data_IF_874438777057
#
_entry.id   IF_874438777057
#
_cell.length_a   1.000
_cell.length_b   1.000
_cell.length_c   1.000
_cell.angle_alpha   90.00
_cell.angle_beta   90.00
_cell.angle_gamma   90.00
#
_symmetry.space_group_name_H-M   'P 1'
#
loop_
_entity.id
_entity.type
_entity.pdbx_description
1 polymer ?
#
# COMPACT_ATOMS: atom_id res chain seq x y z
N UNK A 1 8.62 6.40 -8.13
CA UNK A 1 8.14 6.98 -6.91
C UNK A 1 7.69 5.72 -6.83
N UNK A 2 6.82 5.24 -5.05
CA UNK A 2 6.97 3.97 -4.78
C UNK A 2 5.28 3.91 -3.99
N UNK A 3 4.98 3.11 -4.29
CA UNK A 3 3.22 3.31 -4.48
C UNK A 3 3.12 1.64 -3.24
N UNK A 4 2.36 2.45 -2.09
CA UNK A 4 1.88 1.68 -0.88
C UNK A 4 1.06 1.17 -0.49
N UNK A 5 0.37 0.23 -0.39
CA UNK A 5 -0.98 0.10 0.33
C UNK A 5 -1.18 -0.93 0.89
N UNK A 6 -1.79 -0.07 2.12
CA UNK A 6 -2.08 -0.80 3.57
C UNK A 6 -3.77 -0.68 3.33
N UNK A 7 -4.24 -2.78 3.53
CA UNK A 7 -5.64 -3.26 3.54
C UNK A 7 -6.09 -3.48 4.77
N UNK A 8 -6.59 -3.01 5.14
CA UNK A 8 -7.29 -3.07 6.74
C UNK A 8 -8.26 -3.46 6.86
N UNK A 9 -9.32 -4.19 7.74
CA UNK A 9 -10.57 -4.67 8.33
C UNK A 9 -11.76 -3.53 7.55
N UNK A 10 -11.63 -2.48 7.43
CA UNK A 10 -12.46 -1.47 7.37
C UNK A 10 -11.94 -0.76 6.20
N UNK A 11 -10.81 -0.45 5.93
CA UNK A 11 -10.12 0.55 5.24
C UNK A 11 -9.32 0.21 4.25
N UNK A 12 -8.97 0.35 3.02
CA UNK A 12 -7.77 -0.03 2.09
C UNK A 12 -7.16 1.48 2.13
N UNK A 13 -5.96 1.78 2.08
CA UNK A 13 -5.22 3.24 2.37
C UNK A 13 -4.08 2.74 1.24
N UNK A 14 -4.25 3.96 -0.40
CA UNK A 14 -2.79 4.19 -1.25
C UNK A 14 -2.50 5.07 -0.78
N UNK A 15 -1.06 5.19 -1.01
CA UNK A 15 -0.02 6.20 -0.34
C UNK A 15 1.05 5.78 -1.37
N UNK A 16 1.41 7.25 -1.65
CA UNK A 16 2.35 7.78 -2.92
C UNK A 16 3.45 8.11 -2.16
N UNK A 17 4.49 7.23 -2.52
CA UNK A 17 5.82 8.55 -1.81
C UNK A 17 7.02 8.47 -2.82
N UNK A 18 7.21 9.65 -2.88
CA UNK A 18 8.49 10.06 -3.89
C UNK A 18 10.18 9.47 -3.29
N UNK A 19 10.93 10.42 -4.76
CA UNK A 19 12.61 9.40 -4.35
C UNK A 19 12.68 9.57 -2.95
N UNK A 20 12.54 10.48 -2.35
CA UNK A 20 12.85 10.76 -1.15
C UNK A 20 12.08 9.88 0.23
N UNK A 21 11.16 9.58 -0.15
CA UNK A 21 10.38 8.39 0.80
C UNK A 21 9.58 9.63 1.51
N UNK A 22 8.82 10.54 0.75
CA UNK A 22 7.90 11.47 1.29
C UNK A 22 6.79 11.33 1.01
N UNK A 23 5.46 11.23 1.55
CA UNK A 23 4.36 10.94 1.29
C UNK A 23 3.49 11.86 0.79
N UNK A 24 3.38 11.89 -0.95
CA UNK A 24 2.92 12.93 -1.10
C UNK A 24 1.64 13.14 -1.22
N UNK A 25 0.76 11.62 -1.18
CA UNK A 25 -0.37 11.69 -1.75
C UNK A 25 -1.26 11.05 -1.56
N UNK A 26 -2.21 10.42 -0.83
CA UNK A 26 -2.86 9.25 -0.24
C UNK A 26 -4.26 9.14 -0.55
N UNK A 27 -4.88 8.33 -0.93
CA UNK A 27 -6.30 8.08 -0.75
C UNK A 27 -6.36 6.68 -0.10
N UNK A 28 -8.15 6.78 0.21
CA UNK A 28 -8.53 5.76 0.58
C UNK A 28 -9.78 4.96 0.33
N UNK A 29 -10.16 3.61 0.11
CA UNK A 29 -11.63 3.46 0.18
C UNK A 29 -12.35 2.52 1.10
N UNK A 30 -13.40 2.03 0.95
CA UNK A 30 -14.16 0.77 2.17
C UNK A 30 -13.33 -0.85 1.33
N UNK A 31 -12.69 -1.57 2.41
CA UNK A 31 -12.55 -2.45 2.16
C UNK A 31 -13.83 -3.40 1.94
N UNK A 32 -14.47 -3.94 1.16
CA UNK A 32 -15.19 -4.78 0.45
C UNK A 32 -14.66 -6.38 0.16
N UNK A 33 -14.79 -6.93 1.15
CA UNK A 33 -14.64 -8.32 1.07
C UNK A 33 -15.02 -9.38 0.10
N UNK A 34 -16.16 -9.16 -0.36
CA UNK A 34 -16.93 -9.93 -1.41
C UNK A 34 -16.85 -8.91 -2.73
N UNK A 35 -16.07 -8.07 -2.75
CA UNK A 35 -15.67 -7.61 -4.47
C UNK A 35 -15.05 -8.28 -4.87
N UNK A 36 -15.04 -7.99 -6.65
CA UNK A 36 -13.92 -8.98 -6.83
C UNK A 36 -12.57 -7.59 -8.02
N UNK A 37 -12.02 -8.34 -8.73
CA UNK A 37 -10.97 -7.33 -9.67
C UNK A 37 -11.45 -6.14 -10.25
N UNK A 38 -12.41 -5.96 -10.52
CA UNK A 38 -13.57 -5.26 -11.44
C UNK A 38 -13.93 -3.99 -10.25
N UNK A 39 -13.86 -4.40 -9.21
CA UNK A 39 -14.03 -3.32 -7.80
C UNK A 39 -12.39 -2.38 -8.21
N UNK A 40 -11.17 -3.32 -7.76
CA UNK A 40 -10.31 -2.84 -7.13
C UNK A 40 -9.64 -2.14 -8.53
N UNK A 41 -9.53 -2.19 -9.61
CA UNK A 41 -9.70 -2.07 -10.85
C UNK A 41 -9.78 -0.57 -10.91
N UNK A 42 -11.58 -0.64 -10.34
CA UNK A 42 -12.00 1.00 -10.72
C UNK A 42 -11.49 1.84 -10.05
N UNK A 43 -11.01 1.29 -8.36
CA UNK A 43 -10.73 2.52 -7.29
C UNK A 43 -9.34 2.81 -7.83
N UNK A 44 -8.19 1.74 -8.11
CA UNK A 44 -7.16 1.99 -8.40
C UNK A 44 -7.11 3.47 -9.76
N UNK A 45 -7.54 3.10 -10.47
CA UNK A 45 -8.25 3.68 -11.74
C UNK A 45 -8.43 5.49 -11.49
N UNK A 46 -9.35 5.05 -10.96
CA UNK A 46 -10.23 6.36 -10.53
C UNK A 46 -9.06 7.36 -9.24
N UNK A 47 -8.24 7.04 -8.91
CA UNK A 47 -6.96 7.10 -7.54
C UNK A 47 -5.59 7.83 -9.13
N UNK A 48 -5.48 6.73 -9.61
CA UNK A 48 -4.50 6.63 -10.26
C UNK A 48 -4.67 8.15 -11.67
N UNK A 49 -6.17 8.24 -11.88
CA UNK A 49 -6.34 9.55 -12.52
C UNK A 49 -6.50 10.81 -11.77
N UNK A 50 -7.05 10.80 -10.61
CA UNK A 50 -7.29 11.88 -9.93
C UNK A 50 -6.27 12.61 -9.28
N UNK A 51 -5.03 12.16 -9.12
CA UNK A 51 -3.97 12.30 -8.98
C UNK A 51 -2.62 12.48 -9.99
N UNK A 52 -2.74 12.14 -10.97
CA UNK A 52 -2.48 12.15 -12.29
C UNK A 52 -0.87 11.79 -12.22
N UNK A 53 -0.99 10.41 -11.87
CA UNK A 53 0.12 9.13 -11.47
C UNK A 53 0.14 8.92 -12.93
N UNK A 54 1.73 9.09 -13.09
CA UNK A 54 2.01 8.44 -14.69
C UNK A 54 2.63 6.97 -14.09
N UNK A 55 2.26 6.23 -14.50
CA UNK A 55 2.55 4.29 -14.68
C UNK A 55 3.94 4.04 -14.49
N UNK A 56 4.61 4.87 -15.72
CA UNK A 56 5.94 5.01 -16.35
C UNK A 56 6.98 5.59 -14.87
N UNK A 57 6.02 6.34 -14.05
CA UNK A 57 7.06 6.88 -12.87
C UNK A 57 6.84 5.60 -11.25
N UNK A 58 6.60 4.77 -11.86
CA UNK A 58 5.83 4.30 -10.76
C UNK A 58 6.99 2.74 -10.96
N UNK A 59 7.92 2.72 -9.69
CA UNK A 59 9.17 1.87 -9.34
C UNK A 59 8.73 0.54 -8.16
N UNK A 60 7.98 0.83 -7.37
CA UNK A 60 7.36 -0.40 -6.84
C UNK A 60 6.14 -0.58 -6.22
N UNK A 61 5.60 -1.00 -6.10
CA UNK A 61 4.47 -1.31 -4.90
C UNK A 61 4.18 -2.44 -4.15
N UNK A 62 4.07 -1.80 -2.76
CA UNK A 62 3.97 -2.85 -1.52
C UNK A 62 2.76 -2.59 -1.21
N UNK A 63 2.72 -3.91 -0.68
CA UNK A 63 1.16 -3.99 0.02
C UNK A 63 1.20 -4.44 1.67
N UNK A 64 0.65 -4.14 2.21
CA UNK A 64 0.44 -4.71 3.29
C UNK A 64 -0.64 -5.37 3.97
N UNK A 65 -1.08 -6.21 4.41
CA UNK A 65 -2.94 -6.64 4.24
C UNK A 65 -3.03 -7.94 5.40
N UNK A 66 -4.17 -7.53 6.36
CA UNK A 66 -4.38 -7.86 7.31
C UNK A 66 -5.61 -9.23 6.78
N UNK A 67 -6.09 -8.54 5.47
CA UNK A 67 -7.19 -9.50 4.79
C UNK A 67 -7.18 -10.47 3.60
N UNK A 68 -6.67 -11.69 3.96
CA UNK A 68 -6.06 -12.38 2.88
C UNK A 68 -7.05 -12.88 1.91
N UNK A 69 -8.60 -12.42 1.72
CA UNK A 69 -9.58 -12.59 1.38
C UNK A 69 -9.43 -11.55 -0.31
N UNK A 70 -9.02 -10.16 0.00
CA UNK A 70 -8.82 -9.79 -1.05
C UNK A 70 -7.68 -9.89 -1.54
N UNK A 71 -6.44 -10.38 -1.15
CA UNK A 71 -5.50 -10.22 -1.48
C UNK A 71 -5.13 -10.43 -3.13
N UNK A 72 -5.56 -11.67 -3.44
CA UNK A 72 -5.51 -11.96 -4.69
C UNK A 72 -5.88 -10.69 -5.93
N UNK A 73 -7.20 -10.35 -5.44
CA UNK A 73 -8.02 -9.35 -6.29
C UNK A 73 -7.09 -7.74 -6.52
N UNK A 74 -6.93 -7.99 -5.63
CA UNK A 74 -5.94 -6.31 -5.27
C UNK A 74 -5.17 -6.72 -6.84
N UNK A 75 -4.08 -7.43 -6.12
CA UNK A 75 -2.86 -7.88 -7.01
C UNK A 75 -3.06 -8.38 -8.60
N UNK A 76 -4.22 -8.57 -8.61
CA UNK A 76 -4.44 -8.80 -10.61
C UNK A 76 -4.68 -7.56 -10.77
N UNK A 77 -5.73 -6.64 -9.94
CA UNK A 77 -5.82 -5.51 -10.56
C UNK A 77 -4.59 -4.54 -10.65
N UNK A 78 -3.89 -4.75 -9.31
CA UNK A 78 -2.44 -3.68 -10.14
C UNK A 78 -1.68 -4.05 -10.94
N UNK A 79 -1.71 -5.70 -11.64
CA UNK A 79 -0.95 -6.09 -12.65
C UNK A 79 -1.48 -5.37 -13.96
N UNK A 80 -2.92 -6.00 -13.55
CA UNK A 80 -3.76 -5.53 -14.93
C UNK A 80 -3.69 -4.11 -15.72
N UNK A 81 -3.51 -3.02 -14.59
CA UNK A 81 -3.28 -1.27 -14.33
C UNK A 81 -2.15 -1.32 -14.83
N UNK A 82 -1.18 -2.02 -14.15
CA UNK A 82 0.68 -1.45 -14.59
C UNK A 82 1.35 -2.16 -14.93
N UNK A 83 1.43 -3.43 -14.75
CA UNK A 83 2.19 -4.28 -15.19
C UNK A 83 3.38 -4.82 -14.66
N UNK A 84 2.94 -4.25 -12.94
CA UNK A 84 4.02 -4.59 -12.22
C UNK A 84 3.40 -5.21 -10.85
N UNK A 85 4.12 -6.42 -10.68
CA UNK A 85 4.02 -7.25 -9.59
C UNK A 85 3.84 -7.05 -8.22
N UNK A 86 2.92 -6.59 -7.59
CA UNK A 86 3.37 -5.90 -6.37
C UNK A 86 4.09 -6.79 -5.03
N UNK A 87 4.18 -6.18 -4.29
CA UNK A 87 5.42 -7.08 -2.82
C UNK A 87 4.17 -7.29 -2.10
N UNK A 88 4.14 -8.41 -1.33
CA UNK A 88 3.42 -8.36 -0.52
C UNK A 88 4.03 -8.13 1.02
N UNK A 89 4.01 -7.15 2.25
CA UNK A 89 4.86 -6.73 2.59
C UNK A 89 4.59 -7.65 4.41
N UNK A 90 5.19 -8.34 4.83
CA UNK A 90 4.54 -8.75 6.46
C UNK A 90 4.63 -7.71 7.43
N UNK A 91 3.56 -7.68 7.53
CA UNK A 91 3.53 -6.07 9.47
C UNK A 91 4.55 -6.45 10.33
N UNK A 92 4.78 -8.11 10.45
CA UNK A 92 6.36 -8.78 11.57
C UNK A 92 7.92 -8.09 10.83
N UNK A 93 7.75 -8.35 9.96
CA UNK A 93 8.86 -7.71 9.10
C UNK A 93 9.21 -6.45 9.16
N UNK A 94 8.12 -5.64 8.97
CA UNK A 94 8.74 -3.92 9.35
C UNK A 94 8.85 -3.95 10.87
N UNK A 95 8.16 -4.58 11.49
CA UNK A 95 8.85 -4.10 13.18
C UNK A 95 9.49 -5.00 13.31
N UNK A 96 10.54 -5.56 12.42
CA UNK A 96 11.77 -5.86 12.86
C UNK A 96 13.14 -5.09 12.38
N UNK A 97 12.57 -4.32 11.13
CA UNK A 97 13.39 -3.30 10.42
C UNK A 97 13.50 -1.93 11.35
N UNK A 98 12.51 -1.60 11.78
CA UNK A 98 12.14 -0.37 12.28
C UNK A 98 12.12 -0.50 13.69
N UNK A 99 13.02 0.12 14.50
CA UNK A 99 13.40 0.14 16.13
C UNK A 99 12.30 0.82 16.41
N UNK A 100 11.10 0.51 16.93
CA UNK A 100 9.78 0.93 16.97
C UNK A 100 9.92 1.22 19.21
N UNK A 101 9.73 2.61 18.99
CA UNK A 101 9.73 2.88 20.46
C UNK A 101 7.99 2.50 20.87
N UNK A 102 7.32 1.80 19.88
CA UNK A 102 6.12 1.55 20.31
C UNK A 102 5.41 -0.42 21.20
N UNK A 103 4.70 0.39 21.81
CA UNK A 103 4.58 -1.29 23.20
C UNK A 103 4.04 -1.96 22.41
N UNK A 104 2.90 -1.50 21.06
CA UNK A 104 2.44 -2.20 20.88
C UNK A 104 2.02 -2.13 19.17
N UNK A 105 2.08 -2.62 18.64
CA UNK A 105 1.63 -2.61 17.00
C UNK A 105 0.34 -2.28 16.78
N UNK A 106 -0.85 -2.39 17.58
CA UNK A 106 -2.05 -2.03 17.77
C UNK A 106 -2.38 -0.72 17.80
N UNK A 107 -1.27 0.07 18.53
CA UNK A 107 -1.51 0.98 18.81
C UNK A 107 -1.05 2.13 17.53
N UNK A 108 -0.38 1.46 16.39
CA UNK A 108 -0.11 2.04 15.04
C UNK A 108 -1.18 2.22 14.39
N UNK A 109 -1.64 3.44 14.19
CA UNK A 109 -2.55 4.04 13.65
C UNK A 109 -2.16 3.43 11.59
N UNK A 110 -3.27 3.69 10.95
CA UNK A 110 -3.18 2.83 9.58
C UNK A 110 -2.10 4.07 8.65
N UNK A 111 -2.36 5.09 9.08
CA UNK A 111 -1.80 6.13 7.82
C UNK A 111 -0.23 6.00 8.66
N UNK A 112 0.09 5.86 10.00
CA UNK A 112 1.61 5.45 10.54
C UNK A 112 2.36 4.06 10.17
N UNK A 113 1.38 3.15 10.25
CA UNK A 113 1.95 1.89 9.34
C UNK A 113 2.33 2.19 7.60
N UNK A 114 1.15 3.17 7.06
CA UNK A 114 2.00 3.25 5.55
C UNK A 114 3.73 4.38 5.73
N UNK A 115 3.47 4.87 6.37
CA UNK A 115 4.71 6.01 6.94
C UNK A 115 5.80 4.77 7.06
N UNK A 116 5.67 3.91 8.35
CA UNK A 116 7.01 2.98 8.69
C UNK A 116 7.19 2.21 7.63
N UNK A 117 5.99 1.25 6.82
CA UNK A 117 6.38 0.88 5.59
C UNK A 117 7.21 1.77 4.38
N UNK A 118 6.71 2.84 3.91
CA UNK A 118 7.29 3.74 3.23
C UNK A 118 9.48 3.94 3.55
N UNK A 119 9.53 4.23 4.80
CA UNK A 119 10.44 4.22 5.81
C UNK A 119 11.44 2.90 5.59
N UNK A 120 10.95 1.95 5.57
CA UNK A 120 11.55 0.49 5.50
C UNK A 120 12.03 0.75 3.98
N UNK A 121 11.16 0.76 3.31
CA UNK A 121 11.35 0.17 1.86
C UNK A 121 12.23 1.81 1.18
N UNK A 122 12.30 2.63 1.83
CA UNK A 122 12.78 4.05 0.95
C UNK A 122 14.21 3.97 1.22
N UNK A 123 14.36 3.64 2.78
CA UNK A 123 16.14 3.58 3.35
C UNK A 123 16.26 2.33 3.26
N UNK A 124 15.82 1.10 2.55
CA UNK A 124 16.11 -0.13 2.40
C UNK A 124 16.87 -0.38 4.52
N UNK A 125 16.14 -0.04 5.19
CA UNK A 125 16.46 -0.58 6.85
C UNK A 125 16.90 -2.27 6.96
N UNK A 126 17.51 -2.46 7.20
CA UNK A 126 17.66 -3.63 7.39
C UNK A 126 16.79 -4.27 8.70
#
# INVERSE_FOLDING_TARGET
MHILIDIGNSTIVIAMADSECEINSAWRFKTLKDETVSFFRYELKAGIKKYGIQISDIETITISSVVPEVNDYIAQAIIDITGITPHFFNLNDAFKTITLDIESPSQLGKDRLADAVGAVLCHGVP
#
